data_IF_796944523488
#
_entry.id   IF_796944523488
#
_cell.length_a   1.000
_cell.length_b   1.000
_cell.length_c   1.000
_cell.angle_alpha   90.00
_cell.angle_beta   90.00
_cell.angle_gamma   90.00
#
_symmetry.space_group_name_H-M   'P 1'
#
loop_
_entity.id
_entity.type
_entity.pdbx_description
1 polymer ?
#
# COMPACT_ATOMS: atom_id res chain seq x y z
N UNK A 1 28.06 38.50 23.06
CA UNK A 1 28.20 37.36 21.53
C UNK A 1 27.07 36.40 22.28
N UNK A 2 25.22 36.44 22.10
CA UNK A 2 24.77 35.78 21.98
C UNK A 2 24.58 34.42 21.38
N UNK A 3 25.03 33.35 22.05
CA UNK A 3 25.37 32.04 21.33
C UNK A 3 24.05 31.34 20.99
N UNK A 4 23.55 31.23 19.68
CA UNK A 4 22.58 30.72 19.53
C UNK A 4 22.51 28.94 19.78
N UNK A 5 21.24 29.32 20.46
CA UNK A 5 20.67 27.89 21.27
C UNK A 5 20.09 27.12 20.14
N UNK A 6 21.17 26.63 19.50
CA UNK A 6 20.53 25.84 18.52
C UNK A 6 19.54 24.48 19.40
N UNK A 7 18.16 24.52 19.02
CA UNK A 7 17.46 23.08 19.23
C UNK A 7 18.00 21.60 18.51
N UNK A 8 18.48 20.82 19.10
CA UNK A 8 18.99 19.62 18.46
C UNK A 8 17.96 18.55 18.33
N UNK A 9 17.16 18.98 19.23
CA UNK A 9 15.59 17.63 18.71
C UNK A 9 14.98 18.05 17.90
N UNK A 10 14.54 19.44 17.55
CA UNK A 10 14.27 19.82 15.59
C UNK A 10 15.19 19.58 14.88
N UNK A 11 16.02 19.89 15.04
CA UNK A 11 17.25 19.12 14.21
C UNK A 11 17.08 17.97 13.26
N UNK A 12 16.82 17.25 14.77
CA UNK A 12 17.16 15.79 14.40
C UNK A 12 15.57 15.59 13.84
N UNK A 13 14.31 16.15 14.18
CA UNK A 13 13.25 15.65 13.93
C UNK A 13 13.32 16.00 12.32
N UNK A 14 13.90 17.00 11.90
CA UNK A 14 13.86 17.68 10.51
C UNK A 14 14.47 16.41 9.32
N UNK A 15 15.69 16.42 10.23
CA UNK A 15 16.63 14.99 9.53
C UNK A 15 15.77 14.13 9.39
N UNK A 16 15.25 13.52 10.16
CA UNK A 16 14.49 12.09 10.26
C UNK A 16 13.49 12.17 9.11
N UNK A 17 12.59 13.35 8.74
CA UNK A 17 11.88 13.58 8.04
C UNK A 17 12.42 13.55 6.64
N UNK A 18 13.08 14.48 6.41
CA UNK A 18 14.19 14.57 4.85
C UNK A 18 14.38 12.67 4.64
N UNK A 19 14.93 12.20 5.78
CA UNK A 19 15.27 11.14 5.36
C UNK A 19 14.02 10.15 4.95
N UNK A 20 13.24 10.20 5.16
CA UNK A 20 12.24 10.19 4.91
C UNK A 20 11.31 10.01 3.47
N UNK A 21 11.60 11.13 3.85
CA UNK A 21 11.18 11.75 2.16
C UNK A 21 11.58 11.06 1.19
N UNK A 22 13.26 10.94 1.34
CA UNK A 22 14.11 10.60 0.34
C UNK A 22 14.07 9.20 -0.34
N UNK A 23 13.43 8.18 0.99
CA UNK A 23 13.29 6.79 1.17
C UNK A 23 11.83 6.63 0.03
N UNK A 24 11.32 7.65 0.44
CA UNK A 24 9.56 7.71 -0.29
C UNK A 24 9.94 7.86 -1.70
N UNK A 25 10.72 8.81 -2.24
CA UNK A 25 10.69 9.11 -3.63
C UNK A 25 11.96 8.14 -4.30
N UNK A 26 12.80 7.14 -3.40
CA UNK A 26 13.34 6.07 -4.18
C UNK A 26 12.08 4.86 -4.53
N UNK A 27 10.89 5.14 -3.03
CA UNK A 27 10.02 4.13 -3.41
C UNK A 27 9.14 4.36 -4.20
N UNK A 28 8.77 5.47 -4.83
CA UNK A 28 8.24 6.13 -6.05
C UNK A 28 8.69 5.50 -7.66
N UNK A 29 10.20 5.61 -7.23
CA UNK A 29 10.76 5.23 -8.69
C UNK A 29 10.99 3.52 -8.70
N UNK A 30 11.57 2.75 -7.73
CA UNK A 30 11.82 1.59 -7.66
C UNK A 30 10.59 0.56 -7.55
N UNK A 31 9.86 0.81 -6.84
CA UNK A 31 8.25 0.38 -7.56
C UNK A 31 7.30 0.68 -7.75
N UNK A 32 7.38 1.84 -8.57
CA UNK A 32 6.20 2.92 -9.67
C UNK A 32 4.88 3.02 -9.27
N UNK A 33 4.68 2.41 -8.12
CA UNK A 33 3.17 2.69 -7.16
C UNK A 33 3.30 3.05 -6.01
N UNK A 34 2.38 3.67 -5.04
CA UNK A 34 2.42 3.98 -3.64
C UNK A 34 1.50 3.33 -3.27
N UNK A 35 1.90 3.71 -1.83
CA UNK A 35 1.04 2.46 -1.06
C UNK A 35 -0.68 2.27 -1.24
N UNK A 36 -0.71 3.78 -1.40
CA UNK A 36 -2.23 4.44 -1.52
C UNK A 36 -2.69 3.55 -2.65
N UNK A 37 -2.03 3.59 -3.70
CA UNK A 37 -2.63 3.19 -4.96
C UNK A 37 -2.79 1.61 -4.91
N UNK A 38 -1.82 1.56 -4.33
CA UNK A 38 -1.69 -0.42 -4.46
C UNK A 38 -2.86 -0.94 -3.17
N UNK A 39 -3.21 -0.38 -2.28
CA UNK A 39 -4.56 -0.24 -1.77
C UNK A 39 -5.48 -0.28 -2.30
N UNK A 40 -6.09 1.30 -2.98
CA UNK A 40 -7.18 1.33 -3.98
C UNK A 40 -7.25 0.33 -4.52
N UNK A 41 -6.00 0.04 -5.49
CA UNK A 41 -6.37 -1.34 -6.41
C UNK A 41 -6.69 -2.55 -5.97
N UNK A 42 -6.57 -3.02 -4.74
CA UNK A 42 -6.07 -4.32 -3.93
C UNK A 42 -7.67 -4.17 -3.43
N UNK A 43 -8.10 -2.94 -2.91
CA UNK A 43 -9.88 -2.67 -2.61
C UNK A 43 -10.58 -2.78 -4.01
N UNK A 44 -10.24 -2.60 -4.87
CA UNK A 44 -11.29 -2.58 -5.85
C UNK A 44 -11.12 -4.15 -6.35
N UNK A 45 -10.10 -4.41 -6.85
CA UNK A 45 -10.47 -5.85 -6.79
C UNK A 45 -10.81 -7.03 -6.03
N UNK A 46 -10.38 -7.09 -4.73
CA UNK A 46 -11.42 -7.95 -3.40
C UNK A 46 -13.06 -7.37 -4.11
N UNK A 47 -13.13 -6.01 -4.19
CA UNK A 47 -15.09 -5.76 -4.59
C UNK A 47 -15.33 -6.52 -5.44
N UNK A 48 -14.20 -6.56 -7.02
CA UNK A 48 -14.78 -7.61 -8.54
C UNK A 48 -14.78 -9.02 -8.10
N UNK A 49 -13.66 -9.48 -6.80
CA UNK A 49 -13.79 -10.62 -7.08
C UNK A 49 -14.82 -11.22 -6.06
N UNK A 50 -15.43 -10.53 -4.89
CA UNK A 50 -16.80 -10.56 -4.09
C UNK A 50 -18.07 -10.37 -4.98
N UNK A 51 -17.94 -9.42 -6.28
CA UNK A 51 -19.42 -9.26 -6.74
C UNK A 51 -19.42 -10.60 -7.87
N UNK A 52 -18.16 -11.44 -8.51
CA UNK A 52 -18.26 -12.06 -8.99
C UNK A 52 -18.23 -13.66 -8.31
N UNK A 53 -18.44 -13.98 -7.08
CA UNK A 53 -18.71 -14.80 -6.43
C UNK A 53 -20.08 -14.71 -5.73
N UNK A 54 -20.40 -13.29 -5.82
CA UNK A 54 -21.80 -13.70 -4.90
C UNK A 54 -23.07 -13.84 -6.62
N UNK A 55 -21.97 -13.22 -7.70
CA UNK A 55 -23.20 -13.19 -8.80
C UNK A 55 -22.84 -15.41 -9.58
N UNK A 56 -22.09 -15.92 -8.79
CA UNK A 56 -21.41 -17.19 -9.39
C UNK A 56 -22.79 -18.27 -8.80
N UNK A 57 -23.95 -18.81 -9.83
CA UNK A 57 -24.97 -20.07 -9.38
C UNK A 57 -24.15 -20.94 -9.42
N UNK A 58 -24.34 -22.24 -8.17
CA UNK A 58 -23.69 -23.03 -7.92
C UNK A 58 -24.63 -24.13 -9.51
N UNK A 59 -23.27 -24.23 -10.28
CA UNK A 59 -23.97 -25.64 -11.45
C UNK A 59 -23.86 -26.38 -10.61
N UNK A 60 -25.13 -27.45 -10.69
CA UNK A 60 -25.05 -28.74 -9.56
C UNK A 60 -24.70 -29.36 -10.24
N UNK A 61 -23.50 -29.73 -9.39
CA UNK A 61 -22.11 -30.75 -9.54
C UNK A 61 -22.96 -31.74 -10.25
N UNK A 62 -22.23 -32.13 -11.54
CA UNK A 62 -21.92 -33.33 -12.43
C UNK A 62 -22.07 -34.21 -11.49
N UNK A 63 -22.61 -35.08 -10.99
CA UNK A 63 -22.13 -36.23 -10.78
C UNK A 63 -21.23 -36.83 -11.02
N UNK A 64 -19.77 -37.00 -10.33
CA UNK A 64 -18.73 -37.48 -10.51
C UNK A 64 -18.83 -38.91 -10.31
N UNK A 65 -19.22 -39.46 -11.50
CA UNK A 65 -19.12 -40.96 -12.03
C UNK A 65 -17.75 -41.41 -12.20
N UNK A 66 -17.59 -41.65 -10.91
CA UNK A 66 -16.25 -42.66 -10.90
C UNK A 66 -16.47 -43.71 -12.06
N UNK A 67 -15.18 -44.04 -12.61
CA UNK A 67 -14.50 -44.68 -13.66
C UNK A 67 -13.24 -45.12 -13.74
#
# INVERSE_FOLDING_TARGET
MTGDVVNLRQFRKQKARTEKDKSADQNRISFGRTKAEKQLTKALNDKANKALDQGKRETPAEPDNGK
#
